data_IF_775784154502
#
_entry.id   IF_775784154502
#
_cell.length_a   1.000
_cell.length_b   1.000
_cell.length_c   1.000
_cell.angle_alpha   90.00
_cell.angle_beta   90.00
_cell.angle_gamma   90.00
#
_symmetry.space_group_name_H-M   'P 1'
#
loop_
_entity.id
_entity.type
_entity.pdbx_description
1 polymer ?
#
# COMPACT_ATOMS: atom_id res chain seq x y z
N UNK A 1 13.00 2.08 -37.55
CA UNK A 1 13.25 1.06 -36.54
C UNK A 1 13.45 1.53 -35.58
N UNK A 2 13.62 2.52 -34.56
CA UNK A 2 13.57 3.22 -33.21
C UNK A 2 12.29 3.39 -32.84
N UNK A 3 11.04 3.35 -33.23
CA UNK A 3 9.95 4.22 -33.36
C UNK A 3 8.86 3.06 -31.97
N UNK A 4 9.50 1.45 -32.03
CA UNK A 4 8.71 0.48 -31.74
C UNK A 4 8.42 0.36 -30.16
N UNK A 5 9.95 1.00 -29.47
CA UNK A 5 10.22 0.45 -27.96
C UNK A 5 9.98 2.16 -27.15
N UNK A 6 8.75 2.62 -26.46
CA UNK A 6 8.25 3.82 -25.79
C UNK A 6 9.08 3.95 -24.27
N UNK A 7 9.59 2.83 -24.52
CA UNK A 7 10.63 2.50 -23.14
C UNK A 7 11.80 2.68 -23.12
N UNK A 8 12.20 3.77 -22.92
CA UNK A 8 14.27 4.01 -23.72
C UNK A 8 15.16 4.08 -22.29
N UNK A 9 15.71 5.37 -21.83
CA UNK A 9 16.94 5.22 -20.92
C UNK A 9 16.76 4.92 -19.66
N UNK A 10 16.77 3.80 -18.92
CA UNK A 10 16.66 3.11 -17.67
C UNK A 10 15.30 2.99 -17.58
N UNK A 11 14.87 2.62 -18.37
CA UNK A 11 12.87 1.97 -18.25
C UNK A 11 12.27 2.91 -18.34
N UNK A 12 12.59 3.77 -18.05
CA UNK A 12 11.78 5.47 -18.48
C UNK A 12 10.54 5.73 -20.28
N UNK A 13 9.62 6.08 -20.22
CA UNK A 13 8.88 6.33 -20.87
C UNK A 13 9.22 7.45 -21.69
N UNK A 14 9.31 7.71 -22.67
CA UNK A 14 9.92 8.51 -23.56
C UNK A 14 8.78 9.46 -24.45
N UNK A 15 8.29 10.58 -24.32
CA UNK A 15 7.30 11.01 -24.69
C UNK A 15 8.13 11.48 -26.31
N UNK A 16 7.36 11.17 -27.58
CA UNK A 16 8.33 11.30 -28.97
C UNK A 16 7.85 13.01 -29.01
N UNK A 17 6.82 13.06 -28.56
CA UNK A 17 5.95 15.17 -29.05
C UNK A 17 6.77 16.27 -28.09
N UNK A 18 7.07 15.54 -27.38
CA UNK A 18 7.36 16.99 -26.18
C UNK A 18 9.30 16.24 -26.12
N UNK A 19 9.89 15.48 -26.57
CA UNK A 19 11.26 14.74 -26.35
C UNK A 19 11.96 14.29 -25.45
N UNK A 20 10.72 14.27 -23.68
CA UNK A 20 10.98 13.86 -22.45
C UNK A 20 11.27 12.90 -22.16
N UNK A 21 11.38 12.68 -20.64
CA UNK A 21 11.45 11.64 -20.18
C UNK A 21 10.11 11.23 -18.96
N UNK A 22 9.24 10.96 -19.05
CA UNK A 22 8.33 10.67 -18.12
C UNK A 22 8.72 9.71 -17.17
N UNK A 23 8.80 10.38 -15.19
CA UNK A 23 9.62 9.41 -14.61
C UNK A 23 8.66 9.49 -13.56
N UNK A 24 7.30 9.35 -14.23
CA UNK A 24 6.30 9.37 -13.12
C UNK A 24 5.96 10.83 -12.44
N UNK A 25 6.57 10.90 -11.27
CA UNK A 25 6.30 12.37 -10.51
C UNK A 25 6.42 13.51 -11.02
N UNK A 26 7.66 12.97 -12.47
CA UNK A 26 7.86 13.89 -13.06
C UNK A 26 8.73 14.18 -14.78
N UNK A 27 8.90 14.74 -15.12
CA UNK A 27 9.24 15.26 -16.83
C UNK A 27 10.66 15.66 -16.92
N UNK A 28 11.69 14.40 -17.12
CA UNK A 28 13.30 15.19 -17.31
C UNK A 28 13.53 15.59 -18.36
N UNK A 29 14.22 16.25 -18.61
CA UNK A 29 14.84 16.73 -20.32
C UNK A 29 16.33 16.07 -20.35
N UNK A 30 16.54 14.76 -21.64
CA UNK A 30 17.78 14.38 -21.61
C UNK A 30 19.01 15.79 -22.12
N UNK A 31 18.31 16.49 -22.70
CA UNK A 31 19.28 17.45 -23.39
C UNK A 31 19.63 18.86 -22.57
N UNK A 32 19.52 18.98 -21.34
CA UNK A 32 19.94 19.94 -20.49
C UNK A 32 20.00 19.21 -18.85
N UNK A 33 19.40 17.75 -19.11
CA UNK A 33 19.83 17.15 -17.95
C UNK A 33 19.49 16.94 -16.32
N UNK A 34 18.31 17.48 -16.27
CA UNK A 34 17.31 17.95 -15.43
C UNK A 34 15.79 17.70 -15.32
N UNK A 35 15.25 17.78 -14.31
CA UNK A 35 13.87 17.64 -14.41
C UNK A 35 13.54 19.54 -14.77
N UNK A 36 12.17 18.93 -15.51
CA UNK A 36 11.62 20.57 -15.93
C UNK A 36 10.67 21.21 -14.71
N UNK A 37 10.34 20.34 -13.72
CA UNK A 37 9.68 20.83 -12.76
C UNK A 37 10.72 20.36 -11.26
N UNK A 38 10.18 21.28 -10.41
CA UNK A 38 10.39 21.31 -9.03
C UNK A 38 9.89 20.26 -8.14
N UNK A 39 10.91 19.87 -7.79
CA UNK A 39 10.56 18.33 -6.86
C UNK A 39 9.81 19.19 -5.72
N UNK A 40 8.40 18.15 -4.90
CA UNK A 40 7.76 18.74 -3.83
C UNK A 40 8.87 18.29 -2.55
N UNK A 41 10.09 17.37 -2.24
CA UNK A 41 10.83 17.39 -2.06
C UNK A 41 12.12 18.26 -1.49
N UNK A 42 12.13 18.52 -0.24
CA UNK A 42 13.29 19.93 0.12
C UNK A 42 14.33 19.36 -0.30
N UNK A 43 15.33 20.00 -1.05
CA UNK A 43 16.90 19.47 -1.54
C UNK A 43 17.56 20.67 -2.05
N UNK A 44 18.79 20.34 -1.74
CA UNK A 44 20.07 21.51 -2.46
C UNK A 44 19.47 22.11 -3.85
N UNK A 45 19.02 20.87 -4.55
CA UNK A 45 18.90 21.51 -5.92
C UNK A 45 17.25 20.38 -6.46
N UNK A 46 16.67 21.18 -6.69
CA UNK A 46 15.44 20.80 -6.47
C UNK A 46 14.68 19.95 -7.85
N UNK A 47 15.43 20.41 -8.91
CA UNK A 47 15.64 20.14 -10.17
C UNK A 47 16.48 18.85 -10.62
N UNK A 48 17.54 18.74 -10.16
CA UNK A 48 18.69 17.53 -10.27
C UNK A 48 18.15 16.04 -10.76
N UNK A 49 18.53 15.58 -11.36
CA UNK A 49 18.33 14.12 -11.76
C UNK A 49 19.46 13.93 -11.15
N UNK A 50 19.04 12.05 -10.65
CA UNK A 50 19.95 11.91 -10.05
C UNK A 50 21.02 12.25 -9.40
N UNK A 51 20.72 13.06 -8.11
CA UNK A 51 22.03 14.34 -7.76
C UNK A 51 23.18 14.51 -8.98
N UNK A 52 22.60 14.63 -10.11
CA UNK A 52 23.89 15.09 -10.83
C UNK A 52 25.30 13.49 -11.25
N UNK A 53 24.73 12.67 -11.11
CA UNK A 53 25.90 11.23 -11.10
C UNK A 53 24.47 10.41 -11.52
N UNK A 54 24.22 10.53 -13.11
CA UNK A 54 22.84 9.67 -13.33
C UNK A 54 24.33 8.44 -13.56
N UNK A 55 25.36 8.21 -14.36
CA UNK A 55 25.83 6.84 -13.97
C UNK A 55 25.85 6.18 -12.90
N UNK A 56 25.74 6.52 -11.67
CA UNK A 56 25.83 5.70 -10.50
C UNK A 56 24.63 5.52 -10.25
N UNK A 57 23.65 6.81 -10.20
CA UNK A 57 22.22 6.77 -9.10
C UNK A 57 20.92 6.57 -10.55
N UNK A 58 19.81 6.57 -10.31
CA UNK A 58 19.03 6.08 -10.59
C UNK A 58 17.83 6.93 -10.50
N UNK A 59 17.06 7.65 -10.56
CA UNK A 59 15.59 7.95 -9.73
C UNK A 59 14.91 7.34 -10.47
N UNK A 60 14.22 6.12 -9.45
CA UNK A 60 12.95 4.90 -9.97
C UNK A 60 11.82 5.60 -9.68
N UNK A 61 11.13 6.47 -8.66
CA UNK A 61 10.06 7.51 -8.58
C UNK A 61 10.08 8.52 -8.83
N UNK A 62 10.95 9.57 -9.69
CA UNK A 62 11.11 10.61 -10.34
C UNK A 62 10.84 11.71 -8.60
N UNK A 63 11.69 10.96 -7.43
CA UNK A 63 11.65 12.06 -6.13
C UNK A 63 13.34 11.57 -5.52
N UNK A 64 13.63 10.42 -6.01
CA UNK A 64 15.28 10.18 -4.94
C UNK A 64 15.93 9.41 -5.76
N UNK A 65 17.60 10.19 -5.95
CA UNK A 65 18.31 9.23 -6.74
C UNK A 65 18.50 8.13 -5.89
N UNK A 66 18.90 6.95 -6.28
CA UNK A 66 19.17 5.87 -5.52
C UNK A 66 20.80 5.61 -6.10
N UNK A 67 21.91 4.74 -5.55
CA UNK A 67 22.55 4.11 -6.73
C UNK A 67 22.30 2.60 -7.40
N UNK A 68 22.73 2.54 -8.17
CA UNK A 68 21.97 1.61 -9.11
C UNK A 68 22.91 0.20 -8.03
N UNK A 69 23.75 0.16 -7.03
CA UNK A 69 23.91 -0.78 -6.60
C UNK A 69 23.23 -1.40 -4.96
N UNK A 70 22.74 -0.37 -4.83
CA UNK A 70 21.43 -0.06 -3.69
C UNK A 70 20.24 -0.33 -4.15
N UNK A 71 19.59 -0.12 -5.46
CA UNK A 71 18.40 -0.60 -6.44
C UNK A 71 18.37 -1.76 -6.18
N UNK A 72 19.49 -2.67 -6.39
CA UNK A 72 19.54 -3.92 -6.79
C UNK A 72 19.36 -4.67 -5.53
N UNK A 73 20.08 -4.08 -4.45
CA UNK A 73 20.20 -4.42 -2.98
C UNK A 73 18.66 -4.44 -2.75
N UNK A 74 17.95 -2.93 -2.59
CA UNK A 74 16.53 -3.14 -2.53
C UNK A 74 16.04 -3.69 -2.90
N UNK A 75 15.58 -4.16 -4.59
CA UNK A 75 15.16 -5.33 -4.89
C UNK A 75 15.22 -6.50 -4.38
N UNK A 76 16.57 -6.60 -4.16
CA UNK A 76 17.02 -8.61 -4.14
C UNK A 76 16.30 -8.42 -2.26
N UNK A 77 16.34 -7.45 -1.83
CA UNK A 77 15.75 -7.50 -0.42
C UNK A 77 14.51 -7.99 -0.15
N UNK A 78 13.56 -6.88 -0.85
CA UNK A 78 12.47 -7.15 -1.36
C UNK A 78 11.59 -8.01 -1.85
N UNK A 79 12.86 -9.06 -2.86
CA UNK A 79 12.35 -10.49 -2.90
C UNK A 79 12.61 -11.22 -1.89
N UNK A 80 13.95 -11.21 -1.67
CA UNK A 80 13.38 -12.35 -0.05
C UNK A 80 12.65 -12.19 0.50
N UNK A 81 11.93 -10.87 1.25
CA UNK A 81 10.98 -10.69 2.44
C UNK A 81 9.53 -11.16 1.48
N UNK A 82 9.29 -11.22 0.37
CA UNK A 82 8.24 -11.20 -0.44
C UNK A 82 8.53 -12.90 -0.34
N UNK A 83 9.61 -13.63 -0.52
CA UNK A 83 9.35 -15.41 -0.72
C UNK A 83 9.29 -15.70 0.76
N UNK A 84 10.01 -14.59 1.87
CA UNK A 84 9.67 -15.49 3.22
C UNK A 84 8.54 -15.50 3.74
N UNK A 85 7.15 -13.85 3.12
CA UNK A 85 6.07 -13.86 3.60
C UNK A 85 5.28 -14.92 2.61
N UNK A 86 5.50 -15.05 1.65
CA UNK A 86 4.89 -16.16 0.67
C UNK A 86 5.11 -17.83 1.34
N UNK A 87 6.34 -18.17 2.04
CA UNK A 87 6.17 -19.30 2.60
C UNK A 87 5.59 -19.83 3.90
N UNK A 88 5.60 -18.53 4.43
CA UNK A 88 4.76 -18.02 5.74
C UNK A 88 2.90 -17.96 5.43
N UNK A 89 2.72 -17.01 5.35
CA UNK A 89 1.26 -16.86 4.72
C UNK A 89 0.20 -17.88 3.83
N UNK A 90 1.32 -18.09 2.22
CA UNK A 90 0.06 -18.86 1.82
C UNK A 90 -0.24 -20.08 2.14
N UNK A 91 0.39 -21.26 2.88
CA UNK A 91 0.20 -22.07 3.61
C UNK A 91 -1.16 -22.57 4.51
N UNK A 92 -1.43 -20.90 4.59
CA UNK A 92 -2.20 -20.61 6.23
C UNK A 92 -3.11 -19.60 5.13
N UNK A 93 -3.74 -20.17 4.45
CA UNK A 93 -4.64 -19.30 3.30
C UNK A 93 -4.55 -17.60 3.49
N UNK A 94 -3.68 -17.30 3.89
CA UNK A 94 -3.59 -15.41 4.36
C UNK A 94 -3.42 -14.48 2.82
N UNK A 95 -3.61 -14.90 1.95
CA UNK A 95 -3.58 -14.04 0.59
C UNK A 95 -3.97 -13.04 0.80
N UNK A 96 -4.57 -12.23 1.48
CA UNK A 96 -5.25 -11.25 1.57
C UNK A 96 -3.96 -10.45 2.11
N UNK A 97 -3.07 -10.99 3.34
CA UNK A 97 -1.82 -10.76 4.17
C UNK A 97 -0.57 -10.55 3.20
N UNK A 98 -0.77 -11.15 2.65
CA UNK A 98 0.67 -11.70 1.21
C UNK A 98 0.34 -10.55 0.20
N UNK A 99 -1.03 -10.41 0.13
CA UNK A 99 -1.35 -9.08 -1.19
C UNK A 99 -0.88 -7.73 -0.30
N UNK A 100 -1.44 -7.26 0.13
CA UNK A 100 -0.99 -6.32 1.47
C UNK A 100 0.28 -5.87 1.48
N UNK A 101 0.85 -7.07 2.34
CA UNK A 101 2.49 -6.73 2.64
C UNK A 101 3.67 -6.47 1.20
N UNK A 102 3.03 -7.77 0.32
CA UNK A 102 3.79 -7.37 -1.07
C UNK A 102 3.36 -6.36 -1.95
N UNK A 103 2.45 -5.27 -2.04
CA UNK A 103 2.11 -4.00 -1.91
C UNK A 103 3.05 -2.81 -1.39
N UNK A 104 3.32 -3.37 0.02
CA UNK A 104 4.01 -2.71 0.98
C UNK A 104 5.69 -2.38 0.09
N UNK A 105 5.82 -3.70 -0.53
CA UNK A 105 7.09 -3.93 -0.83
C UNK A 105 7.53 -3.51 -2.38
N UNK A 106 6.29 -3.62 -3.07
CA UNK A 106 6.16 -2.78 -4.60
C UNK A 106 5.62 -2.15 -5.30
N UNK A 107 4.75 -2.05 -4.36
CA UNK A 107 3.42 -1.08 -4.77
C UNK A 107 4.00 0.34 -4.45
N UNK A 108 5.06 1.15 -3.98
CA UNK A 108 5.90 2.26 -4.04
C UNK A 108 5.05 3.36 -3.66
N UNK A 109 4.59 3.05 -2.57
CA UNK A 109 3.66 4.13 -1.68
C UNK A 109 2.01 4.55 -2.21
N UNK A 110 1.73 3.90 -3.14
CA UNK A 110 0.77 3.94 -3.90
C UNK A 110 -0.72 3.64 -2.91
N UNK A 111 -1.57 4.42 -2.94
CA UNK A 111 -3.08 3.99 -2.11
C UNK A 111 -3.64 2.71 -2.68
N UNK A 112 -4.19 1.92 -1.78
CA UNK A 112 -5.07 0.77 -2.64
C UNK A 112 -6.63 1.00 -2.26
N UNK A 113 -7.46 1.28 -3.74
CA UNK A 113 -9.03 0.95 -3.31
C UNK A 113 -9.44 -0.36 -2.86
N UNK A 114 -10.21 -0.67 -2.47
CA UNK A 114 -11.07 -1.88 -2.35
C UNK A 114 -12.60 -1.66 -2.79
N UNK A 115 -13.00 -2.07 -3.69
CA UNK A 115 -14.65 -2.11 -3.63
C UNK A 115 -15.56 -3.63 -3.25
N UNK A 116 -16.58 -3.57 -3.29
CA UNK A 116 -17.40 -4.42 -2.76
C UNK A 116 -16.96 -5.92 -2.45
N UNK A 117 -16.26 -6.43 -4.38
CA UNK A 117 -16.20 -7.40 -4.78
C UNK A 117 -14.49 -7.72 -4.54
N UNK A 118 -14.05 -7.10 -3.43
CA UNK A 118 -12.81 -7.26 -3.56
C UNK A 118 -12.27 -8.23 -2.29
N UNK A 119 -11.45 -9.01 -1.85
CA UNK A 119 -11.02 -10.04 -0.92
C UNK A 119 -11.24 -9.81 0.41
N UNK A 120 -10.40 -8.14 0.48
CA UNK A 120 -10.92 -7.54 1.53
C UNK A 120 -11.84 -7.32 2.02
N UNK A 121 -12.95 -7.00 0.98
CA UNK A 121 -14.30 -6.44 1.57
C UNK A 121 -15.26 -7.68 1.98
N UNK A 122 -14.66 -9.12 0.86
CA UNK A 122 -15.44 -10.28 1.18
C UNK A 122 -14.82 -10.84 2.69
N UNK A 123 -14.38 -10.87 2.95
CA UNK A 123 -13.03 -11.46 4.57
C UNK A 123 -13.48 -10.36 5.58
N UNK A 124 -13.59 -9.30 4.86
CA UNK A 124 -14.47 -8.37 6.61
C UNK A 124 -15.75 -8.65 6.49
N UNK A 125 -16.23 -8.70 5.36
CA UNK A 125 -18.01 -8.43 5.75
C UNK A 125 -18.27 -9.61 6.26
N UNK A 126 -17.63 -10.66 6.17
CA UNK A 126 -18.03 -12.23 6.40
C UNK A 126 -17.35 -12.49 7.86
N UNK A 127 -16.71 -11.63 8.42
CA UNK A 127 -15.23 -12.01 9.77
C UNK A 127 -17.00 -11.85 10.61
N UNK A 128 -17.10 -13.23 11.67
CA UNK A 128 -17.96 -13.20 12.87
C UNK A 128 -17.75 -12.35 13.86
N UNK A 129 -16.65 -11.57 13.80
CA UNK A 129 -15.89 -10.72 14.57
C UNK A 129 -16.51 -9.21 14.44
N UNK A 130 -16.55 -8.98 12.85
CA UNK A 130 -16.51 -7.85 12.35
C UNK A 130 -18.57 -7.42 12.57
N UNK A 131 -19.50 -8.64 12.55
CA UNK A 131 -20.80 -8.88 12.23
C UNK A 131 -21.21 -8.70 13.67
N UNK A 132 -20.53 -9.35 14.67
CA UNK A 132 -21.01 -9.18 16.08
C UNK A 132 -21.05 -8.04 16.28
N UNK A 133 -19.95 -7.58 16.40
CA UNK A 133 -19.55 -5.79 16.59
C UNK A 133 -20.63 -4.78 16.04
N UNK A 134 -21.01 -5.12 15.28
CA UNK A 134 -21.84 -4.24 14.17
C UNK A 134 -23.34 -4.08 14.54
N UNK A 135 -23.82 -5.71 14.69
CA UNK A 135 -25.18 -5.55 15.53
C UNK A 135 -24.59 -5.34 16.47
N UNK A 136 -24.18 -5.28 18.07
CA UNK A 136 -23.83 -4.96 19.09
C UNK A 136 -24.47 -3.41 18.89
N UNK A 137 -23.15 -2.73 18.05
CA UNK A 137 -23.36 -1.18 18.24
C UNK A 137 -24.54 -0.55 17.32
N UNK A 138 -24.87 -1.60 16.59
CA UNK A 138 -26.14 -1.06 15.33
C UNK A 138 -27.59 -1.05 16.69
N UNK A 139 -27.50 -1.96 17.20
CA UNK A 139 -28.52 -2.57 18.32
C UNK A 139 -30.52 -2.44 17.20
N UNK A 140 -31.05 -1.88 17.99
CA UNK A 140 -32.69 -1.91 17.39
C UNK A 140 -32.70 -1.12 16.69
N UNK A 141 -31.81 0.08 16.09
CA UNK A 141 -32.06 1.07 15.30
C UNK A 141 -32.57 1.16 14.03
N UNK A 142 -33.94 1.71 13.36
CA UNK A 142 -34.16 2.03 12.29
C UNK A 142 -33.25 2.53 11.13
N UNK A 143 -32.77 3.58 12.07
CA UNK A 143 -31.67 4.23 11.01
C UNK A 143 -30.32 4.49 11.91
N UNK A 144 -29.50 4.49 11.35
CA UNK A 144 -27.95 4.86 12.27
C UNK A 144 -26.80 5.42 11.21
N UNK A 145 -25.99 6.02 12.25
CA UNK A 145 -24.80 6.58 11.42
C UNK A 145 -23.69 6.63 12.42
N UNK A 146 -22.36 5.86 12.17
CA UNK A 146 -21.80 6.13 13.36
C UNK A 146 -19.98 5.77 12.97
N UNK A 147 -19.27 5.79 13.68
CA UNK A 147 -17.45 6.06 13.45
C UNK A 147 -17.53 4.54 14.49
N UNK A 148 -16.72 4.19 14.74
CA UNK A 148 -15.68 2.95 15.09
C UNK A 148 -14.93 2.62 14.51
N UNK A 149 -13.54 1.16 15.41
CA UNK A 149 -12.62 0.56 14.93
C UNK A 149 -12.84 -0.55 15.27
N UNK A 150 -12.01 -1.58 14.41
CA UNK A 150 -12.05 -3.36 14.97
C UNK A 150 -10.41 -3.62 14.78
N UNK A 151 -9.88 -3.93 15.99
CA UNK A 151 -8.77 -5.05 16.06
C UNK A 151 -9.36 -6.53 15.69
N UNK A 152 -8.64 -7.00 15.22
CA UNK A 152 -8.33 -8.60 14.69
C UNK A 152 -7.41 -9.30 15.36
N UNK A 153 -7.26 -10.47 16.08
CA UNK A 153 -6.41 -11.15 17.23
C UNK A 153 -6.16 -12.21 16.38
N UNK A 154 -5.91 -12.76 15.37
CA UNK A 154 -5.60 -14.10 14.53
C UNK A 154 -6.37 -13.79 13.15
N UNK A 155 -5.79 -14.89 12.17
CA UNK A 155 -5.87 -14.99 10.71
C UNK A 155 -5.63 -13.82 10.25
N UNK A 156 -5.86 -14.28 8.67
CA UNK A 156 -5.50 -13.50 7.55
C UNK A 156 -5.86 -11.39 8.21
N UNK A 157 -6.97 -11.39 8.53
CA UNK A 157 -7.20 -9.74 8.96
C UNK A 157 -6.33 -9.18 9.83
N UNK A 158 -5.98 -10.07 10.82
CA UNK A 158 -5.24 -10.10 12.14
C UNK A 158 -3.50 -9.63 11.78
N UNK A 159 -3.17 -10.52 10.23
CA UNK A 159 -2.08 -10.11 9.38
C UNK A 159 -1.85 -8.49 8.36
N UNK A 160 -3.00 -8.98 7.99
CA UNK A 160 -3.31 -7.91 6.65
C UNK A 160 -3.64 -6.34 7.06
N UNK A 161 -4.49 -6.16 7.74
CA UNK A 161 -5.13 -4.81 8.72
C UNK A 161 -4.69 -4.92 10.33
N UNK A 162 -4.78 -5.92 11.10
CA UNK A 162 -4.56 -5.74 12.66
C UNK A 162 -5.55 -5.23 13.19
N UNK A 163 -5.55 -3.32 13.21
CA UNK A 163 -6.59 -2.24 13.52
C UNK A 163 -7.18 -1.87 12.08
N UNK A 164 -8.70 -1.28 12.40
CA UNK A 164 -8.91 -0.88 11.03
C UNK A 164 -9.85 0.27 11.80
N UNK A 165 -9.94 1.65 11.05
CA UNK A 165 -10.91 2.89 11.59
C UNK A 165 -12.11 2.16 10.39
N UNK A 166 -13.70 2.51 10.83
CA UNK A 166 -14.38 2.04 10.19
C UNK A 166 -15.77 3.71 10.11
N UNK A 167 -16.02 3.63 9.27
CA UNK A 167 -18.01 4.56 9.30
C UNK A 167 -18.69 3.86 8.93
N UNK A 168 -19.51 3.89 9.37
CA UNK A 168 -21.22 3.17 8.70
C UNK A 168 -22.19 3.89 8.52
N UNK A 169 -22.90 3.97 8.03
CA UNK A 169 -24.71 4.20 7.58
C UNK A 169 -25.19 3.20 7.16
N UNK A 170 -27.06 3.34 7.68
CA UNK A 170 -27.72 2.60 7.11
C UNK A 170 -29.25 2.39 7.59
N UNK A 171 -29.87 1.65 7.05
CA UNK A 171 -31.31 1.41 7.82
C UNK A 171 -31.61 0.24 7.39
N UNK A 172 -33.06 0.10 8.25
CA UNK A 172 -33.75 -1.06 8.35
C UNK A 172 -34.86 -1.07 7.07
N UNK A 173 -34.41 -2.35 6.35
CA UNK A 173 -35.28 -2.16 4.92
C UNK A 173 -36.65 -2.88 5.42
N UNK A 174 -37.89 -2.41 4.40
CA UNK A 174 -39.45 -2.39 5.11
C UNK A 174 -39.14 -4.56 4.85
N UNK A 175 -38.56 -5.27 4.56
CA UNK A 175 -38.05 -6.84 4.81
C UNK A 175 -37.58 -7.26 5.87
N UNK A 176 -37.41 -6.33 7.08
CA UNK A 176 -37.02 -6.23 9.02
C UNK A 176 -35.25 -6.48 8.52
N UNK A 177 -34.53 -6.94 7.14
CA UNK A 177 -33.36 -6.93 6.70
C UNK A 177 -32.70 -5.41 7.27
N UNK A 178 -31.24 -5.53 8.08
CA UNK A 178 -30.77 -4.45 7.73
C UNK A 178 -29.41 -3.77 6.72
N UNK A 179 -29.60 -3.39 5.95
CA UNK A 179 -28.80 -2.87 4.76
C UNK A 179 -27.43 -1.98 5.16
N UNK A 180 -26.53 -2.28 5.46
CA UNK A 180 -25.33 -1.44 6.27
C UNK A 180 -24.54 -0.98 4.93
N UNK A 181 -23.82 0.08 4.86
CA UNK A 181 -22.63 0.39 3.96
C UNK A 181 -21.83 1.14 5.37
N UNK A 182 -20.72 0.22 4.90
CA UNK A 182 -19.41 0.37 5.52
C UNK A 182 -18.12 1.16 4.59
N UNK A 183 -17.55 1.85 4.78
CA UNK A 183 -16.60 2.71 5.00
C UNK A 183 -15.31 2.78 5.78
N UNK A 184 -13.92 2.08 5.38
CA UNK A 184 -12.88 1.12 6.40
C UNK A 184 -12.08 1.32 5.83
N UNK A 185 -10.93 1.93 6.44
CA UNK A 185 -9.45 2.31 6.12
C UNK A 185 -8.40 2.34 7.25
N UNK A 186 -7.04 2.22 7.11
CA UNK A 186 -6.04 2.56 7.73
C UNK A 186 -5.00 2.79 6.68
N UNK A 187 -3.82 3.15 7.82
CA UNK A 187 -2.33 3.28 7.08
C UNK A 187 -1.82 1.69 7.29
N UNK A 188 -0.96 1.48 6.03
CA UNK A 188 -0.51 0.14 5.88
C UNK A 188 1.03 0.38 6.89
N UNK A 189 1.31 0.84 7.75
CA UNK A 189 2.66 1.25 8.47
C UNK A 189 3.30 0.39 9.52
N UNK A 190 4.42 0.13 9.31
CA UNK A 190 5.21 -0.24 10.56
C UNK A 190 6.05 0.74 11.46
N UNK A 191 5.57 1.31 12.73
CA UNK A 191 5.67 2.45 13.30
C UNK A 191 6.64 2.32 14.67
N UNK A 192 6.35 1.24 15.15
CA UNK A 192 6.87 0.76 16.85
C UNK A 192 7.83 -0.51 16.38
N UNK A 193 8.82 -0.51 17.24
CA UNK A 193 9.56 -1.59 17.68
C UNK A 193 8.94 -2.46 18.95
N UNK A 194 8.58 -3.60 18.94
CA UNK A 194 8.44 -4.61 19.93
C UNK A 194 9.57 -5.31 20.49
N UNK A 195 9.44 -5.55 21.33
CA UNK A 195 9.96 -6.68 22.11
C UNK A 195 10.45 -8.33 21.44
N UNK A 196 11.75 -8.33 21.53
CA UNK A 196 12.31 -9.81 20.83
C UNK A 196 11.71 -11.15 21.39
N UNK A 197 10.41 -11.07 21.26
CA UNK A 197 9.98 -12.43 22.09
C UNK A 197 8.17 -12.40 20.79
N UNK A 198 8.85 -13.71 20.47
CA UNK A 198 7.37 -14.33 19.78
C UNK A 198 7.72 -13.90 17.74
N UNK A 199 7.39 -14.64 17.11
CA UNK A 199 7.14 -14.56 15.84
C UNK A 199 6.63 -13.44 15.47
N UNK A 200 5.62 -12.64 15.65
CA UNK A 200 4.81 -11.64 15.30
C UNK A 200 5.53 -10.32 15.59
N UNK A 201 6.20 -10.45 16.96
CA UNK A 201 7.07 -9.37 17.38
C UNK A 201 8.05 -8.95 16.16
N UNK A 202 9.24 -10.44 15.62
CA UNK A 202 9.73 -10.39 14.90
C UNK A 202 9.17 -9.92 13.45
N UNK A 203 8.62 -10.20 13.16
CA UNK A 203 7.75 -9.81 12.01
C UNK A 203 7.79 -8.65 11.53
N UNK A 204 6.94 -7.74 13.12
CA UNK A 204 6.73 -6.38 13.15
C UNK A 204 8.36 -5.29 12.62
N UNK A 205 9.45 -6.44 13.54
CA UNK A 205 10.45 -5.25 13.64
C UNK A 205 11.42 -5.62 12.59
N UNK A 206 11.29 -6.26 11.45
CA UNK A 206 11.29 -7.11 10.06
C UNK A 206 10.69 -5.54 9.52
N UNK A 207 9.46 -5.57 9.42
CA UNK A 207 9.08 -4.84 8.56
C UNK A 207 9.27 -2.86 9.25
N UNK A 208 9.25 -2.73 10.42
CA UNK A 208 10.01 -1.68 10.85
C UNK A 208 11.16 -1.37 10.37
N UNK A 209 12.35 -2.24 10.63
CA UNK A 209 13.03 -1.87 9.57
C UNK A 209 13.37 -1.42 8.34
N UNK A 210 12.49 -2.55 7.52
CA UNK A 210 12.77 -2.60 6.22
C UNK A 210 11.55 -0.95 5.76
N UNK A 211 11.05 -0.23 6.39
CA UNK A 211 10.35 0.75 5.83
C UNK A 211 11.32 1.72 6.42
N UNK A 212 11.67 1.83 7.53
CA UNK A 212 13.52 2.90 7.82
C UNK A 212 14.05 3.02 6.46
N UNK A 213 14.69 1.87 6.26
CA UNK A 213 15.50 1.61 5.08
C UNK A 213 14.72 2.17 3.78
N UNK A 214 13.83 2.16 3.24
CA UNK A 214 12.51 2.18 2.05
C UNK A 214 12.43 0.95 1.36
N UNK A 215 12.77 -0.38 2.00
CA UNK A 215 12.34 -1.71 1.38
C UNK A 215 10.71 -1.55 1.32
N UNK A 216 9.74 -1.31 2.24
CA UNK A 216 8.91 -1.18 2.60
C UNK A 216 8.46 0.47 2.54
N UNK A 217 7.51 0.22 1.77
CA UNK A 217 6.53 1.94 1.78
C UNK A 217 5.15 1.73 1.98
N UNK A 218 5.24 2.95 3.23
CA UNK A 218 3.37 2.91 3.63
C UNK A 218 2.88 3.13 2.80
N UNK A 219 1.66 3.41 2.76
CA UNK A 219 0.16 3.71 2.11
C UNK A 219 -0.78 3.18 2.59
N UNK A 220 -1.81 4.30 1.98
CA UNK A 220 -3.13 4.05 2.57
C UNK A 220 -3.89 3.15 2.26
N UNK A 221 -5.05 2.70 2.54
CA UNK A 221 -6.17 1.55 2.10
C UNK A 221 -7.39 2.06 2.48
N UNK A 222 -8.29 1.48 1.58
CA UNK A 222 -9.46 1.81 1.88
C UNK A 222 -10.51 0.91 0.99
N UNK A 223 -11.58 0.56 2.18
CA UNK A 223 -12.43 -0.23 1.63
C UNK A 223 -14.05 -0.09 1.82
N UNK A 224 -14.58 0.44 0.43
CA UNK A 224 -16.42 0.30 0.85
C UNK A 224 -16.99 -0.86 0.30
N UNK A 225 -18.17 -0.85 1.18
CA UNK A 225 -18.82 -2.56 1.32
C UNK A 225 -20.30 -2.62 1.89
N UNK A 226 -21.29 -2.96 1.38
CA UNK A 226 -22.76 -3.21 2.13
C UNK A 226 -22.38 -4.82 2.39
N UNK A 227 -22.91 -4.87 4.12
CA UNK A 227 -23.29 -5.78 4.75
C UNK A 227 -25.12 -6.05 5.15
N UNK A 228 -25.39 -6.98 4.56
CA UNK A 228 -26.62 -7.73 5.04
C UNK A 228 -26.70 -8.49 6.29
N UNK A 229 -27.27 -7.80 7.28
CA UNK A 229 -27.64 -8.49 8.59
C UNK A 229 -28.83 -8.45 9.03
#
# INVERSE_FOLDING_TARGET
MAEINPYRYAGYYYDEETGLYYLRARYYDPEIGRFIRRDTVQKINQYAYAENNPVMLMDSNGNWAITIPYANTYNFARNVLSIGAAAYLLPRNYDLSYKLFNHGLFGYGQDLYFGQDSLLAQKVSQSNKFRTKLKKEIGNRSWFSFNSSIEFETGDLYYAIQHASYNVWGYRHYSGKLKVYVSMGDIYDFTEERPWEGFSNYANNLGYYSQKTGVITEYEWKADFIIYI
#
